data_IF_242171550927
#
_entry.id   IF_242171550927
#
_cell.length_a   1.000
_cell.length_b   1.000
_cell.length_c   1.000
_cell.angle_alpha   90.00
_cell.angle_beta   90.00
_cell.angle_gamma   90.00
#
_symmetry.space_group_name_H-M   'P 1'
#
loop_
_entity.id
_entity.type
_entity.pdbx_description
1 polymer ?
#
# COMPACT_ATOMS: atom_id res chain seq x y z
N UNK A 1 11.77 0.24 -14.91
CA UNK A 1 12.64 0.07 -14.34
C UNK A 1 12.42 -0.89 -13.39
N UNK A 2 13.38 -1.45 -13.33
CA UNK A 2 13.77 -2.69 -12.25
C UNK A 2 14.78 -2.88 -11.68
N UNK A 3 14.43 -3.52 -9.74
CA UNK A 3 15.51 -3.88 -9.10
C UNK A 3 16.60 -4.38 -9.16
N UNK A 4 17.59 -4.19 -9.19
CA UNK A 4 18.94 -4.52 -9.25
C UNK A 4 18.94 -5.70 -8.67
N UNK A 5 19.58 -6.83 -9.55
CA UNK A 5 20.11 -8.47 -9.18
C UNK A 5 20.28 -8.53 -7.25
N UNK A 6 20.96 -8.04 -7.44
CA UNK A 6 21.88 -7.99 -6.31
C UNK A 6 21.32 -6.79 -5.14
N UNK A 7 20.98 -7.20 -4.20
CA UNK A 7 20.56 -5.83 -2.96
C UNK A 7 22.12 -5.28 -2.86
N UNK A 8 22.05 -3.70 -2.44
CA UNK A 8 22.65 -3.29 -1.59
C UNK A 8 22.44 -2.47 -0.59
N UNK A 9 23.05 -1.86 0.63
CA UNK A 9 22.93 -1.09 1.39
C UNK A 9 22.24 0.34 0.50
N UNK A 10 21.42 0.49 1.71
CA UNK A 10 20.71 2.12 0.65
C UNK A 10 19.77 1.82 -0.49
N UNK A 11 19.92 0.92 -0.81
CA UNK A 11 18.72 0.25 -2.00
C UNK A 11 17.25 1.05 -1.60
N UNK A 12 16.72 1.70 -2.33
CA UNK A 12 14.66 2.62 -2.22
C UNK A 12 14.55 2.54 -3.43
N UNK A 13 12.97 2.80 -3.18
CA UNK A 13 12.06 2.71 -4.06
C UNK A 13 11.10 4.05 -3.57
N UNK A 14 10.62 4.33 -4.68
CA UNK A 14 9.60 5.34 -4.42
C UNK A 14 7.83 4.63 -4.52
N UNK A 15 7.37 4.55 -3.02
CA UNK A 15 5.99 4.23 -3.67
C UNK A 15 5.32 5.43 -3.04
N UNK A 16 3.96 5.13 -4.68
CA UNK A 16 2.87 6.51 -4.61
C UNK A 16 1.83 5.68 -4.24
N UNK A 17 0.94 5.80 -3.74
CA UNK A 17 -0.65 5.39 -3.56
C UNK A 17 -1.62 6.33 -3.32
N UNK A 18 -2.67 5.67 -3.29
CA UNK A 18 -4.00 6.90 -2.89
C UNK A 18 -5.08 5.85 -2.07
N UNK A 19 -5.53 7.01 -0.98
CA UNK A 19 -6.52 6.06 -0.14
C UNK A 19 -7.64 6.95 0.10
N UNK A 20 -8.85 6.05 -0.41
CA UNK A 20 -10.21 6.42 -0.35
C UNK A 20 -10.98 6.42 1.48
N UNK A 21 -10.92 7.70 1.69
CA UNK A 21 -11.33 8.01 3.52
C UNK A 21 -12.38 7.39 3.47
N UNK A 22 -13.34 7.11 2.82
CA UNK A 22 -14.86 5.82 2.64
C UNK A 22 -14.81 4.94 1.86
N UNK A 23 -14.29 3.69 2.24
CA UNK A 23 -14.38 2.84 1.14
C UNK A 23 -15.60 2.12 1.31
N UNK A 24 -16.02 1.57 -0.11
CA UNK A 24 -17.32 1.12 -0.20
C UNK A 24 -18.56 2.13 0.63
N UNK A 25 -18.13 3.30 0.78
CA UNK A 25 -19.68 4.16 0.63
C UNK A 25 -20.87 4.18 -0.36
N UNK A 26 -19.95 3.62 -1.57
CA UNK A 26 -20.89 3.81 -3.01
C UNK A 26 -22.05 2.64 -2.83
N UNK A 27 -22.27 1.38 -1.56
CA UNK A 27 -22.80 0.40 -1.79
C UNK A 27 -24.16 1.06 -0.45
N UNK A 28 -24.28 1.99 0.08
CA UNK A 28 -25.12 2.61 0.04
C UNK A 28 -26.09 3.90 -0.31
N UNK A 29 -25.55 4.14 -1.54
CA UNK A 29 -26.12 5.39 -2.17
C UNK A 29 -27.50 5.17 -2.94
N UNK A 30 -28.13 5.91 -3.32
CA UNK A 30 -29.64 5.41 -4.27
C UNK A 30 -29.53 5.37 -5.57
N UNK A 31 -28.45 5.99 -6.25
CA UNK A 31 -27.78 5.83 -7.20
C UNK A 31 -27.90 4.26 -7.34
N UNK A 32 -28.84 3.65 -8.77
CA UNK A 32 -28.33 2.52 -9.09
C UNK A 32 -26.86 2.02 -9.83
N UNK A 33 -26.28 1.43 -9.52
CA UNK A 33 -24.58 1.02 -9.71
C UNK A 33 -24.49 1.16 -11.26
N UNK A 34 -23.37 1.78 -11.73
CA UNK A 34 -23.00 2.17 -12.81
C UNK A 34 -23.62 2.71 -13.53
N UNK A 35 -24.73 3.70 -13.46
CA UNK A 35 -26.09 4.63 -13.99
C UNK A 35 -24.85 5.84 -14.16
N UNK A 36 -25.28 6.97 -14.70
CA UNK A 36 -23.89 8.02 -15.46
C UNK A 36 -24.48 9.26 -13.65
N UNK A 37 -25.69 8.80 -13.26
CA UNK A 37 -25.39 9.60 -11.84
C UNK A 37 -24.72 8.93 -10.86
N UNK A 38 -24.55 7.70 -10.64
CA UNK A 38 -23.69 6.83 -10.02
C UNK A 38 -22.06 7.29 -10.30
N UNK A 39 -21.85 7.16 -11.62
CA UNK A 39 -20.37 7.31 -12.23
C UNK A 39 -19.91 9.21 -11.71
N UNK A 40 -21.20 10.16 -12.19
CA UNK A 40 -21.05 11.42 -12.16
C UNK A 40 -20.92 11.64 -9.89
N UNK A 41 -20.94 10.43 -9.64
CA UNK A 41 -20.80 10.77 -7.77
C UNK A 41 -19.70 10.09 -8.07
N UNK A 42 -19.16 9.12 -8.15
CA UNK A 42 -17.55 8.08 -7.73
C UNK A 42 -16.89 8.83 -8.35
N UNK A 43 -16.81 10.00 -9.73
CA UNK A 43 -15.57 10.99 -9.62
C UNK A 43 -15.68 12.30 -8.79
N UNK A 44 -16.93 12.47 -8.27
CA UNK A 44 -16.43 13.60 -7.23
C UNK A 44 -16.07 13.08 -5.59
N UNK A 45 -15.79 11.62 -5.65
CA UNK A 45 -15.64 11.27 -4.33
C UNK A 45 -14.12 11.36 -4.38
N UNK A 46 -14.45 10.61 -5.64
CA UNK A 46 -12.28 10.13 -5.74
C UNK A 46 -11.56 11.50 -6.04
N UNK A 47 -12.02 12.82 -5.33
CA UNK A 47 -11.41 14.61 -5.37
C UNK A 47 -11.20 14.42 -3.74
N UNK A 48 -11.77 13.45 -3.15
CA UNK A 48 -11.83 13.62 -1.19
C UNK A 48 -10.42 12.16 -1.23
N UNK A 49 -10.00 11.67 -1.86
CA UNK A 49 -8.86 10.78 -2.35
C UNK A 49 -8.12 11.36 -1.74
N UNK A 50 -7.08 10.65 -0.47
CA UNK A 50 -5.89 11.28 -0.53
C UNK A 50 -4.42 10.92 -0.88
N UNK A 51 -3.18 11.26 -1.58
CA UNK A 51 -2.22 10.85 -1.73
C UNK A 51 -1.20 10.79 -1.20
N UNK A 52 -0.72 10.15 -1.34
CA UNK A 52 0.75 9.52 -0.25
C UNK A 52 1.86 9.05 -1.37
N UNK A 53 2.98 9.41 -0.58
CA UNK A 53 4.31 9.42 -1.30
C UNK A 53 5.43 9.09 -0.02
N UNK A 54 6.63 7.79 -0.09
CA UNK A 54 7.19 7.52 0.63
C UNK A 54 8.37 7.49 0.10
N UNK A 55 9.39 7.31 0.29
CA UNK A 55 10.98 6.82 0.02
C UNK A 55 10.97 5.71 0.90
N UNK A 56 11.32 3.99 0.45
CA UNK A 56 11.24 3.45 1.76
C UNK A 56 12.64 2.68 0.88
N UNK A 57 13.46 1.77 2.57
CA UNK A 57 14.26 0.66 1.87
C UNK A 57 13.79 -0.28 1.52
N UNK A 58 14.62 -1.06 0.58
CA UNK A 58 13.95 -2.41 0.08
C UNK A 58 14.28 -3.19 1.16
N UNK A 59 13.34 -4.19 1.51
CA UNK A 59 14.17 -5.45 2.65
C UNK A 59 15.84 -5.90 2.00
N UNK A 60 16.59 -6.84 2.36
CA UNK A 60 17.87 -6.91 2.23
C UNK A 60 17.09 -8.32 1.16
N UNK A 61 17.68 -8.48 0.44
CA UNK A 61 17.21 -9.91 -0.93
C UNK A 61 18.47 -10.71 -1.24
N UNK A 62 18.93 -12.17 -1.04
CA UNK A 62 19.89 -12.52 -1.79
C UNK A 62 19.75 -13.08 -2.92
N UNK A 63 18.71 -12.93 -3.77
CA UNK A 63 18.16 -13.25 -4.89
C UNK A 63 16.64 -12.39 -4.77
N UNK A 64 16.67 -12.18 -5.88
CA UNK A 64 15.95 -11.14 -6.52
C UNK A 64 14.63 -11.37 -6.84
N UNK A 65 13.05 -11.56 -6.18
CA UNK A 65 11.92 -11.92 -6.40
C UNK A 65 10.90 -11.06 -6.49
N UNK A 66 10.03 -11.39 -6.19
CA UNK A 66 8.76 -10.86 -6.51
C UNK A 66 8.72 -9.52 -5.30
N UNK A 67 8.15 -8.63 -5.89
CA UNK A 67 7.98 -7.23 -5.09
C UNK A 67 6.83 -6.82 -4.23
N UNK A 68 6.80 -7.29 -2.53
CA UNK A 68 5.57 -6.88 -2.35
C UNK A 68 5.75 -5.98 -1.72
N UNK A 69 4.79 -4.77 -1.46
CA UNK A 69 4.68 -3.77 -1.25
C UNK A 69 3.58 -3.87 0.38
N UNK A 70 3.77 -3.53 1.34
CA UNK A 70 3.40 -3.46 2.35
C UNK A 70 2.55 -2.16 3.15
N UNK A 71 1.09 -1.86 2.77
CA UNK A 71 0.83 -0.49 3.39
C UNK A 71 0.11 -1.00 4.87
N UNK A 72 0.84 -0.34 6.02
CA UNK A 72 0.43 -0.28 7.26
C UNK A 72 -0.14 0.66 7.62
N UNK A 73 -0.60 0.57 8.91
CA UNK A 73 -1.48 1.82 9.87
C UNK A 73 -0.06 3.11 9.54
N UNK A 74 -1.27 4.13 9.94
CA UNK A 74 -0.36 5.78 9.66
C UNK A 74 0.61 5.74 8.63
N UNK A 75 -0.07 5.32 7.45
CA UNK A 75 0.27 5.63 6.06
C UNK A 75 1.96 5.11 6.19
N UNK A 76 2.30 4.26 6.75
CA UNK A 76 3.60 3.95 6.64
C UNK A 76 3.81 2.45 5.41
N UNK A 77 5.12 2.52 5.09
CA UNK A 77 5.30 1.33 3.89
C UNK A 77 6.38 0.97 4.26
N UNK A 78 6.38 -0.90 3.62
CA UNK A 78 7.61 -1.97 3.90
C UNK A 78 7.32 -2.42 2.72
N UNK A 79 8.44 -2.69 1.74
CA UNK A 79 8.69 -3.05 0.62
C UNK A 79 10.07 -4.29 1.18
N UNK A 80 9.74 -5.13 0.22
CA UNK A 80 10.42 -6.71 0.20
C UNK A 80 10.42 -6.93 -1.96
N UNK A 81 11.27 -7.83 -1.77
CA UNK A 81 11.33 -8.15 -3.52
C UNK A 81 12.31 -9.47 -3.14
N UNK A 82 11.66 -10.52 -2.33
CA UNK A 82 12.43 -12.03 -2.30
C UNK A 82 11.49 -12.73 -3.32
N UNK A 83 12.11 -13.98 -3.17
CA UNK A 83 11.43 -15.52 -3.63
C UNK A 83 10.47 -16.08 -2.78
N UNK A 84 10.27 -15.90 -1.61
CA UNK A 84 9.42 -16.05 -0.59
C UNK A 84 8.61 -15.62 0.04
N UNK A 85 7.12 -16.02 -0.13
CA UNK A 85 6.02 -15.70 0.39
C UNK A 85 5.98 -15.21 1.65
N UNK A 86 4.81 -13.55 1.70
CA UNK A 86 4.15 -13.64 3.31
C UNK A 86 4.12 -14.88 4.07
N UNK A 87 4.32 -14.83 5.21
CA UNK A 87 4.15 -16.22 6.42
C UNK A 87 5.00 -17.34 6.74
N UNK A 88 5.95 -17.31 5.17
CA UNK A 88 6.58 -18.69 5.12
C UNK A 88 7.88 -18.25 6.10
N UNK A 89 8.68 -18.98 6.56
CA UNK A 89 9.91 -18.79 7.12
C UNK A 89 10.95 -18.02 6.27
N UNK A 90 11.33 -17.36 7.14
CA UNK A 90 12.57 -16.26 5.80
C UNK A 90 11.91 -15.19 4.92
N UNK A 91 10.39 -14.98 5.22
CA UNK A 91 9.80 -13.85 4.70
C UNK A 91 10.90 -12.49 5.45
N UNK A 92 11.27 -11.25 5.01
CA UNK A 92 11.51 -10.23 5.92
C UNK A 92 10.40 -9.62 7.20
N UNK A 93 9.20 -9.40 6.61
CA UNK A 93 8.58 -9.39 7.89
C UNK A 93 7.59 -10.23 8.17
N UNK A 94 6.93 -10.17 9.43
CA UNK A 94 6.04 -10.71 10.02
C UNK A 94 4.88 -9.82 10.80
N UNK A 95 4.11 -9.24 9.62
CA UNK A 95 3.15 -8.14 10.16
C UNK A 95 2.10 -9.43 10.49
N UNK A 96 1.10 -9.40 11.46
CA UNK A 96 0.01 -10.22 11.65
C UNK A 96 -1.14 -9.40 10.27
N UNK A 97 -1.94 -10.44 10.27
CA UNK A 97 -3.41 -9.99 8.93
C UNK A 97 -4.26 -8.76 9.68
N UNK A 98 -4.00 -8.19 10.60
CA UNK A 98 -4.87 -7.39 11.08
C UNK A 98 -4.39 -6.60 11.80
N UNK A 99 -3.89 -5.40 11.74
CA UNK A 99 -3.53 -4.37 12.36
C UNK A 99 -4.79 -3.10 12.89
N UNK A 100 -4.84 -2.81 13.85
CA UNK A 100 -5.49 -1.34 14.18
C UNK A 100 -4.60 -0.19 14.04
N UNK A 101 -5.61 0.69 13.17
CA UNK A 101 -4.56 2.19 13.15
C UNK A 101 -4.24 2.80 14.88
N UNK A 102 -3.18 3.40 14.94
CA UNK A 102 -3.74 3.82 16.70
C UNK A 102 -4.63 5.13 16.20
N UNK A 103 -4.58 5.41 17.83
CA UNK A 103 -5.79 6.83 17.24
C UNK A 103 -4.72 8.42 17.18
N UNK A 104 -3.46 7.82 17.37
CA UNK A 104 -2.56 8.89 16.88
C UNK A 104 -1.55 7.89 16.18
N UNK A 105 -0.99 8.84 14.98
CA UNK A 105 0.09 8.30 14.53
C UNK A 105 1.17 9.11 14.98
N UNK A 106 1.89 8.11 14.75
CA UNK A 106 4.08 8.97 14.97
C UNK A 106 4.40 10.27 14.36
N UNK A 107 4.62 11.34 14.38
CA UNK A 107 5.45 12.31 13.41
C UNK A 107 6.08 11.80 12.65
N UNK A 108 6.13 11.83 11.20
CA UNK A 108 6.80 11.97 10.16
C UNK A 108 8.31 12.16 10.21
#
# INVERSE_FOLDING_TARGET
MSLPRKWHPGLTVVVEWEKDPTPHAYGKWPEPMFSDAWHARMKKEKLNNTRHRAIVEVAPYEELGVIDVHFLPCNQVAVSAVAVTPGQAGYPFNYPSRMEEPAVCPAP
#
